data_IF_213318324660
#
_entry.id   IF_213318324660
#
_cell.length_a   1.000
_cell.length_b   1.000
_cell.length_c   1.000
_cell.angle_alpha   90.00
_cell.angle_beta   90.00
_cell.angle_gamma   90.00
#
_symmetry.space_group_name_H-M   'P 1'
#
loop_
_entity.id
_entity.type
_entity.pdbx_description
1 polymer ?
#
# COMPACT_ATOMS: atom_id res chain seq x y z
N UNK A 1 -25.44 -5.99 -28.91
CA UNK A 1 -24.13 -6.06 -27.23
C UNK A 1 -24.62 -5.43 -25.88
N UNK A 2 -26.01 -5.91 -25.17
CA UNK A 2 -26.43 -4.71 -24.07
C UNK A 2 -24.69 -4.96 -23.63
N UNK A 3 -24.21 -3.37 -23.11
CA UNK A 3 -23.98 -2.52 -22.66
C UNK A 3 -24.26 -2.72 -21.50
N UNK A 4 -23.56 -3.67 -20.43
CA UNK A 4 -24.05 -3.60 -19.02
C UNK A 4 -23.05 -1.98 -18.47
N UNK A 5 -24.16 -1.35 -18.21
CA UNK A 5 -23.96 0.17 -17.50
C UNK A 5 -22.98 -0.27 -16.16
N UNK A 6 -21.35 -0.02 -15.59
CA UNK A 6 -21.02 -0.55 -14.45
C UNK A 6 -21.86 0.74 -13.90
N UNK A 7 -21.77 0.38 -12.29
CA UNK A 7 -21.99 1.88 -11.19
C UNK A 7 -20.88 2.18 -11.53
N UNK A 8 -20.83 4.10 -11.18
CA UNK A 8 -19.46 4.64 -11.10
C UNK A 8 -18.44 3.79 -9.96
N UNK A 9 -17.20 4.17 -10.24
CA UNK A 9 -16.38 3.95 -9.05
C UNK A 9 -16.65 4.21 -7.68
N UNK A 10 -16.46 3.72 -6.18
CA UNK A 10 -16.20 4.16 -5.53
C UNK A 10 -15.64 5.22 -5.31
N UNK A 11 -16.00 6.25 -4.17
CA UNK A 11 -15.13 7.80 -4.13
C UNK A 11 -15.32 7.66 -2.82
N UNK A 12 -15.96 7.44 -1.74
CA UNK A 12 -15.86 7.27 -0.55
C UNK A 12 -14.56 6.86 0.57
N UNK A 13 -14.20 7.73 1.04
CA UNK A 13 -12.99 7.18 1.93
C UNK A 13 -13.29 6.84 3.26
N UNK A 14 -12.59 5.50 4.10
CA UNK A 14 -12.46 5.40 5.12
C UNK A 14 -12.06 5.72 6.35
N UNK A 15 -11.24 7.15 6.22
CA UNK A 15 -10.96 8.02 6.88
C UNK A 15 -11.40 8.59 7.77
N UNK A 16 -11.12 9.21 8.98
CA UNK A 16 -10.02 8.72 9.99
C UNK A 16 -9.49 7.20 10.32
N UNK A 17 -8.37 6.67 10.55
CA UNK A 17 -8.66 5.55 11.16
C UNK A 17 -9.40 5.39 12.13
N UNK A 18 -9.93 4.02 12.98
CA UNK A 18 -10.65 3.78 13.95
C UNK A 18 -9.70 3.83 14.96
N UNK A 19 -10.22 4.25 16.41
CA UNK A 19 -9.44 4.19 17.26
C UNK A 19 -8.91 2.29 17.89
N UNK A 20 -7.51 2.30 17.88
CA UNK A 20 -6.97 1.14 18.53
C UNK A 20 -7.77 0.32 19.32
N UNK A 21 -8.25 -0.58 19.11
CA UNK A 21 -8.92 -1.69 20.16
C UNK A 21 -7.90 -1.99 21.32
N UNK A 22 -8.93 -2.31 22.93
CA UNK A 22 -7.75 -2.68 23.46
C UNK A 22 -7.08 -4.01 23.36
N UNK A 23 -5.96 -4.89 23.80
CA UNK A 23 -5.76 -5.77 23.38
C UNK A 23 -5.40 -6.27 22.36
N UNK A 24 -4.94 -4.99 21.28
CA UNK A 24 -4.41 -5.30 19.98
C UNK A 24 -3.04 -4.62 19.35
N UNK A 25 -2.37 -5.36 18.91
CA UNK A 25 -1.42 -4.66 18.14
C UNK A 25 -1.40 -3.91 16.78
N UNK A 26 -1.27 -2.43 16.67
CA UNK A 26 -1.28 -1.88 15.34
C UNK A 26 0.15 -2.13 14.74
N UNK A 27 -0.10 -2.25 13.10
CA UNK A 27 1.39 -1.34 12.48
C UNK A 27 0.82 -0.81 11.57
N UNK A 28 1.03 0.04 11.78
CA UNK A 28 1.25 1.48 10.85
C UNK A 28 2.38 1.33 9.54
N UNK A 29 2.15 1.69 8.35
CA UNK A 29 3.91 1.99 7.42
C UNK A 29 3.22 3.34 6.61
N UNK A 30 3.87 4.02 6.46
CA UNK A 30 3.76 5.12 5.19
C UNK A 30 5.40 5.42 3.92
N UNK A 31 4.71 5.92 3.33
CA UNK A 31 5.95 5.92 2.22
C UNK A 31 5.48 7.37 1.50
N UNK A 32 6.03 8.39 1.87
CA UNK A 32 5.56 10.25 1.46
C UNK A 32 6.81 10.25 0.30
N UNK A 33 6.67 10.50 -0.72
CA UNK A 33 7.76 10.94 -2.24
C UNK A 33 7.74 12.04 -2.21
N UNK A 34 8.68 13.01 -2.62
CA UNK A 34 8.60 14.34 -3.02
C UNK A 34 9.42 14.58 -4.10
N UNK A 35 9.83 15.48 -4.52
CA UNK A 35 10.34 16.19 -5.27
C UNK A 35 11.34 17.35 -4.98
N UNK A 36 12.20 17.36 -4.11
CA UNK A 36 12.52 19.01 -3.66
C UNK A 36 13.71 19.12 -3.95
N UNK A 37 14.51 18.76 -5.63
CA UNK A 37 15.09 19.18 -6.58
C UNK A 37 14.18 19.63 -7.72
N UNK A 38 12.92 19.39 -7.96
CA UNK A 38 12.04 20.16 -8.79
C UNK A 38 11.76 19.01 -9.67
N UNK A 39 11.19 19.24 -10.69
CA UNK A 39 10.62 18.29 -11.90
C UNK A 39 11.15 17.42 -12.41
N UNK A 40 12.35 17.91 -12.61
CA UNK A 40 13.69 16.96 -12.93
C UNK A 40 14.52 16.23 -12.21
N UNK A 41 14.08 16.71 -10.96
CA UNK A 41 15.05 16.27 -10.03
C UNK A 41 14.47 14.83 -9.90
N UNK A 42 15.62 14.04 -8.84
CA UNK A 42 15.21 13.08 -7.95
C UNK A 42 13.96 12.80 -7.01
N UNK A 43 13.14 11.92 -7.23
CA UNK A 43 12.34 11.32 -6.14
C UNK A 43 12.83 11.20 -5.14
N UNK A 44 12.45 11.64 -3.74
CA UNK A 44 12.53 11.30 -2.30
C UNK A 44 11.69 10.71 -2.06
N UNK A 45 11.69 9.32 -1.31
CA UNK A 45 11.06 8.09 -0.53
C UNK A 45 11.64 8.07 0.97
N UNK A 46 10.37 8.85 1.65
CA UNK A 46 10.91 8.61 3.14
C UNK A 46 9.49 7.48 3.47
N UNK A 47 10.16 6.60 3.42
CA UNK A 47 9.74 5.27 4.77
C UNK A 47 9.26 5.40 6.12
N UNK A 48 8.16 5.14 6.55
CA UNK A 48 8.11 4.70 8.07
C UNK A 48 7.29 3.56 8.73
N UNK A 49 7.43 2.81 9.06
CA UNK A 49 6.52 1.89 9.55
C UNK A 49 6.49 1.68 11.31
N UNK A 50 5.80 1.39 12.02
CA UNK A 50 5.78 1.23 13.93
C UNK A 50 4.44 0.12 13.89
N UNK A 51 4.97 -0.85 14.83
CA UNK A 51 4.32 -1.80 15.76
C UNK A 51 3.61 -1.16 17.06
N UNK A 52 2.39 -0.81 17.11
CA UNK A 52 1.90 -0.50 18.64
C UNK A 52 1.03 -1.43 19.43
N UNK A 53 1.85 -1.91 20.56
CA UNK A 53 0.66 -2.92 21.30
C UNK A 53 -0.07 -2.14 22.05
N UNK A 54 -1.56 -1.77 22.30
CA UNK A 54 -2.71 -1.43 23.15
C UNK A 54 -2.42 -2.50 24.01
N UNK A 55 -2.70 -1.86 25.53
CA UNK A 55 -3.08 -3.26 26.35
C UNK A 55 -4.12 -3.42 26.86
N UNK A 56 -4.85 -4.18 27.27
CA UNK A 56 -6.60 -4.16 28.13
C UNK A 56 -6.78 -2.82 29.02
N UNK A 57 -5.88 -2.33 29.57
CA UNK A 57 -5.71 -0.94 30.59
C UNK A 57 -6.14 -0.06 30.06
N UNK A 58 -5.93 0.14 28.84
CA UNK A 58 -6.37 0.77 27.16
C UNK A 58 -6.18 2.45 27.51
N UNK A 59 -4.51 2.66 28.27
CA UNK A 59 -4.43 4.13 27.98
C UNK A 59 -3.07 4.65 27.12
N UNK A 60 -1.98 3.47 27.72
CA UNK A 60 -0.27 3.65 27.21
C UNK A 60 -0.21 2.64 26.37
N UNK A 61 -0.35 3.11 24.81
CA UNK A 61 0.73 2.15 23.76
C UNK A 61 1.90 1.87 24.03
N UNK A 62 2.56 0.82 23.92
CA UNK A 62 4.42 0.27 23.88
C UNK A 62 4.49 0.27 22.56
N UNK A 63 5.07 1.38 22.52
CA UNK A 63 6.08 0.93 21.05
C UNK A 63 6.84 -0.59 20.79
N UNK A 64 6.02 -1.57 19.80
CA UNK A 64 7.45 -2.71 19.70
C UNK A 64 8.18 -3.21 19.38
N UNK A 65 8.31 -2.41 17.90
CA UNK A 65 9.14 -2.34 16.65
C UNK A 65 8.95 -0.87 16.37
N UNK A 66 9.69 0.26 15.81
CA UNK A 66 9.57 0.88 14.53
C UNK A 66 10.70 0.95 13.14
N UNK A 67 10.59 1.44 12.46
CA UNK A 67 11.61 1.61 11.28
C UNK A 67 11.43 2.69 10.50
N UNK A 68 12.53 3.09 9.91
CA UNK A 68 12.27 4.28 8.77
C UNK A 68 13.73 3.93 7.81
N UNK A 69 13.53 4.47 6.20
CA UNK A 69 14.34 4.61 5.80
C UNK A 69 14.17 5.57 4.91
N UNK A 70 14.93 6.30 4.17
CA UNK A 70 15.29 7.69 3.26
C UNK A 70 16.03 7.36 1.89
N UNK A 71 14.85 7.19 0.92
CA UNK A 71 15.90 7.23 -0.34
C UNK A 71 16.00 8.08 -1.56
N UNK A 72 16.96 7.77 -2.53
CA UNK A 72 16.70 8.85 -3.27
C UNK A 72 16.54 7.79 -4.45
N UNK A 73 15.88 8.26 -5.43
CA UNK A 73 15.24 7.63 -6.57
C UNK A 73 15.60 8.08 -8.24
N UNK A 74 15.84 8.45 -9.42
CA UNK A 74 15.70 8.51 -10.63
C UNK A 74 14.67 8.03 -11.23
N UNK A 75 13.82 9.00 -12.06
CA UNK A 75 12.80 9.15 -13.24
C UNK A 75 12.75 7.50 -13.53
N UNK A 76 13.72 6.89 -14.11
CA UNK A 76 13.20 5.48 -14.07
C UNK A 76 13.13 4.27 -13.13
N UNK A 77 13.21 4.93 -11.95
CA UNK A 77 13.05 3.74 -10.54
C UNK A 77 14.53 3.21 -9.96
N UNK A 78 15.19 3.95 -10.41
CA UNK A 78 16.90 3.34 -9.97
C UNK A 78 17.21 4.25 -8.33
N UNK A 79 17.84 3.14 -7.46
CA UNK A 79 17.75 4.07 -6.28
C UNK A 79 19.18 4.32 -5.94
N UNK A 80 19.23 5.34 -6.00
CA UNK A 80 21.28 6.30 -6.10
C UNK A 80 21.50 6.47 -4.77
N UNK A 81 20.79 6.74 -3.87
CA UNK A 81 21.02 6.61 -2.06
C UNK A 81 19.77 5.87 -1.76
N UNK A 82 20.55 5.09 -0.36
CA UNK A 82 18.97 4.78 0.59
C UNK A 82 20.02 4.14 2.15
N UNK A 83 19.26 5.07 2.94
CA UNK A 83 19.50 4.88 4.42
C UNK A 83 18.03 4.34 5.26
N UNK A 84 19.08 3.57 6.34
CA UNK A 84 16.94 2.77 7.28
C UNK A 84 17.79 3.42 8.73
N UNK A 85 16.65 2.61 9.62
CA UNK A 85 16.69 3.25 10.67
C UNK A 85 16.08 2.33 11.66
N UNK A 86 16.03 1.02 12.25
CA UNK A 86 17.54 1.17 12.78
C UNK A 86 18.67 0.58 11.40
N UNK A 87 20.23 1.12 11.56
CA UNK A 87 20.95 0.68 10.80
C UNK A 87 20.79 -0.78 10.14
N UNK A 88 21.11 -0.84 9.01
CA UNK A 88 21.31 -2.83 8.49
C UNK A 88 22.08 -2.31 7.54
N UNK A 89 23.59 -3.06 7.57
CA UNK A 89 24.33 -3.33 6.50
C UNK A 89 23.73 -3.70 4.85
N UNK A 90 22.86 -4.59 4.73
CA UNK A 90 21.96 -5.27 3.49
C UNK A 90 21.47 -3.68 2.61
N UNK A 91 20.90 -2.99 3.32
CA UNK A 91 20.18 -1.82 3.06
C UNK A 91 20.77 -0.97 1.62
N UNK A 92 22.89 -0.98 1.65
CA UNK A 92 23.41 -0.73 1.11
C UNK A 92 23.59 -1.57 -0.64
N UNK A 93 22.90 -2.61 -0.42
CA UNK A 93 22.90 -3.63 -1.63
C UNK A 93 21.90 -2.96 -2.89
N UNK A 94 20.89 -2.64 -2.20
CA UNK A 94 19.82 -1.65 -2.64
C UNK A 94 20.20 -0.85 -3.95
N UNK A 95 21.37 0.18 -3.71
CA UNK A 95 21.65 1.08 -4.65
C UNK A 95 21.99 0.49 -5.54
N UNK A 96 21.39 1.11 -6.57
CA UNK A 96 21.37 0.65 -8.27
C UNK A 96 20.81 -0.27 -8.81
N UNK A 97 19.66 -0.68 -7.75
CA UNK A 97 18.28 -1.44 -7.94
C UNK A 97 17.47 -0.91 -8.69
N UNK A 98 16.15 -1.11 -9.17
CA UNK A 98 15.28 -1.03 -9.66
C UNK A 98 14.39 -0.81 -8.91
N UNK A 99 13.34 -0.58 -8.71
CA UNK A 99 12.18 -0.41 -7.40
C UNK A 99 11.20 -0.68 -8.44
N UNK A 100 10.76 -2.06 -8.58
CA UNK A 100 9.93 -2.54 -9.74
C UNK A 100 9.88 -3.88 -9.63
N UNK A 101 9.83 -4.80 -10.55
CA UNK A 101 9.81 -6.41 -10.36
C UNK A 101 10.63 -7.33 -9.70
N UNK A 102 11.40 -6.80 -9.84
CA UNK A 102 12.86 -7.58 -8.81
C UNK A 102 13.04 -7.20 -7.71
N UNK A 103 12.59 -6.41 -7.10
CA UNK A 103 13.17 -5.66 -5.94
C UNK A 103 12.50 -6.07 -4.79
N UNK A 104 11.43 -7.10 -4.67
CA UNK A 104 11.05 -7.87 -3.96
C UNK A 104 11.55 -9.21 -3.65
N UNK A 105 12.36 -9.50 -5.06
CA UNK A 105 13.12 -10.82 -4.86
C UNK A 105 14.50 -10.63 -4.13
N UNK A 106 14.91 -9.25 -4.42
CA UNK A 106 16.82 -8.92 -3.74
C UNK A 106 16.08 -8.70 -2.61
N UNK A 107 15.18 -7.83 -2.08
CA UNK A 107 14.31 -8.01 -0.72
C UNK A 107 14.73 -9.15 0.30
N UNK A 108 14.02 -10.44 -0.25
CA UNK A 108 14.15 -11.51 0.28
C UNK A 108 15.87 -12.21 0.31
N UNK A 109 16.35 -11.92 -0.88
CA UNK A 109 17.91 -12.82 -0.87
C UNK A 109 19.00 -11.83 0.31
N UNK A 110 18.88 -10.65 0.40
CA UNK A 110 19.51 -9.28 1.15
C UNK A 110 19.56 -9.30 2.53
N UNK A 111 17.92 -9.20 2.71
CA UNK A 111 17.51 -9.21 4.01
C UNK A 111 16.70 -10.49 4.51
N UNK A 112 17.17 -11.80 4.16
CA UNK A 112 16.05 -12.80 4.53
C UNK A 112 15.50 -12.66 6.10
N UNK A 113 16.49 -12.62 7.20
CA UNK A 113 16.27 -12.06 8.79
C UNK A 113 15.24 -11.55 9.04
N UNK A 114 15.21 -10.12 8.08
CA UNK A 114 13.90 -9.30 8.40
C UNK A 114 12.61 -10.04 7.44
N UNK A 115 12.25 -10.38 6.79
CA UNK A 115 11.19 -11.36 6.19
C UNK A 115 10.86 -12.34 7.21
N UNK A 116 11.69 -13.56 7.82
CA UNK A 116 11.41 -14.27 8.61
C UNK A 116 11.21 -13.97 10.25
N UNK A 117 11.85 -12.93 10.41
CA UNK A 117 11.22 -11.52 11.30
C UNK A 117 9.76 -11.02 11.53
N UNK A 118 9.39 -10.80 10.13
CA UNK A 118 8.09 -10.01 9.70
C UNK A 118 8.07 -8.30 10.52
N UNK A 119 9.87 -8.09 10.53
CA UNK A 119 10.55 -6.59 10.67
C UNK A 119 9.90 -5.39 10.06
N UNK A 120 9.36 -4.33 10.07
CA UNK A 120 8.46 -3.33 10.26
C UNK A 120 9.39 -2.86 8.70
N UNK A 121 10.42 -2.61 8.70
CA UNK A 121 11.22 -2.10 7.79
C UNK A 121 11.04 -2.94 6.15
N UNK A 122 11.41 -4.05 6.13
CA UNK A 122 11.02 -5.27 5.04
C UNK A 122 10.22 -4.70 4.26
N UNK A 123 8.85 -4.69 5.54
CA UNK A 123 7.23 -4.39 4.33
C UNK A 123 7.18 -2.89 3.80
N UNK A 124 7.63 -1.75 4.61
CA UNK A 124 7.91 -0.70 4.01
C UNK A 124 8.45 -0.79 2.86
N UNK A 125 9.92 -1.36 2.82
CA UNK A 125 10.67 -1.43 1.45
C UNK A 125 10.30 -2.14 0.59
N UNK A 126 9.01 -3.27 0.78
CA UNK A 126 8.30 -4.00 -0.19
C UNK A 126 7.11 -3.30 -1.09
N UNK A 127 6.84 -2.43 0.01
CA UNK A 127 6.11 -1.42 -0.33
C UNK A 127 6.79 -0.52 -1.67
N UNK A 128 8.02 -0.14 -1.88
CA UNK A 128 8.76 0.85 -2.45
C UNK A 128 8.55 0.34 -4.23
N UNK A 129 8.05 -0.66 -4.27
CA UNK A 129 7.95 -1.36 -5.85
C UNK A 129 6.41 -0.78 -6.79
N UNK A 130 5.56 -0.62 -5.52
CA UNK A 130 4.36 0.07 -6.02
C UNK A 130 4.47 1.37 -5.56
N UNK A 131 4.67 1.66 -4.64
CA UNK A 131 4.73 3.68 -4.71
C UNK A 131 5.87 4.10 -5.62
N UNK A 132 6.48 3.64 -6.60
CA UNK A 132 7.52 4.10 -7.06
C UNK A 132 6.64 4.17 -8.75
N UNK A 133 5.78 3.09 -8.64
CA UNK A 133 4.79 3.04 -9.69
C UNK A 133 4.14 4.21 -10.11
N UNK A 134 3.36 4.75 -9.02
CA UNK A 134 2.03 5.22 -9.37
C UNK A 134 2.61 6.50 -8.49
N UNK A 135 3.50 6.88 -7.72
CA UNK A 135 3.57 8.29 -7.14
C UNK A 135 3.70 9.22 -8.26
N UNK A 136 4.13 9.08 -9.00
CA UNK A 136 4.19 10.39 -10.43
C UNK A 136 2.92 10.78 -10.56
N UNK A 137 1.80 10.43 -10.48
CA UNK A 137 0.11 10.68 -10.38
C UNK A 137 0.31 11.79 -9.42
N UNK A 138 1.11 12.32 -8.64
CA UNK A 138 1.07 13.60 -8.09
C UNK A 138 1.33 14.55 -8.75
N UNK A 139 1.89 14.66 -9.69
CA UNK A 139 2.02 15.49 -10.92
C UNK A 139 0.90 16.02 -11.21
N UNK A 140 0.29 15.18 -12.03
CA UNK A 140 -1.23 15.93 -12.50
C UNK A 140 -2.10 16.62 -11.47
N UNK A 141 -1.78 16.07 -10.20
CA UNK A 141 -2.63 17.21 -9.12
C UNK A 141 -2.21 18.43 -8.88
N UNK A 142 -0.92 18.67 -9.39
CA UNK A 142 -0.20 20.16 -9.62
C UNK A 142 -0.02 20.68 -11.31
N UNK A 143 -0.06 19.95 -11.92
CA UNK A 143 0.00 20.53 -13.38
C UNK A 143 -1.11 19.90 -13.97
N UNK A 144 -2.27 20.56 -14.31
CA UNK A 144 -3.40 20.41 -15.43
C UNK A 144 -3.10 19.59 -16.68
N UNK A 145 -1.65 20.33 -17.16
CA UNK A 145 -1.40 19.48 -18.22
C UNK A 145 -0.18 18.62 -18.69
N UNK A 146 0.04 18.06 -17.35
CA UNK A 146 0.60 17.12 -17.20
C UNK A 146 0.72 15.98 -18.29
N UNK A 147 -0.45 15.64 -18.37
CA UNK A 147 -0.48 14.77 -19.36
C UNK A 147 0.05 14.68 -21.05
N UNK A 148 0.02 16.02 -21.38
CA UNK A 148 0.12 16.94 -22.17
C UNK A 148 2.25 16.49 -22.33
N UNK A 149 2.43 17.46 -20.85
CA UNK A 149 4.15 17.52 -20.61
C UNK A 149 4.76 16.07 -20.50
N UNK A 150 4.24 14.95 -20.53
CA UNK A 150 4.43 13.48 -20.28
C UNK A 150 4.62 13.01 -21.32
N UNK A 151 3.82 13.22 -22.36
CA UNK A 151 3.82 12.84 -23.79
C UNK A 151 4.91 14.10 -24.47
N UNK A 152 5.40 14.83 -24.28
CA UNK A 152 6.02 15.95 -25.03
C UNK A 152 7.62 15.63 -24.46
N UNK A 153 7.63 15.30 -23.48
CA UNK A 153 8.97 14.63 -22.71
C UNK A 153 9.65 12.89 -23.40
N UNK A 154 8.52 12.43 -23.46
CA UNK A 154 8.53 10.81 -23.54
C UNK A 154 8.70 10.89 -25.05
N UNK A 155 8.23 11.72 -25.88
CA UNK A 155 7.96 11.27 -27.42
C UNK A 155 7.07 10.57 -27.93
N UNK A 156 6.36 10.47 -28.83
CA UNK A 156 5.45 9.51 -29.31
C UNK A 156 4.97 7.79 -29.15
N UNK A 157 6.66 7.59 -29.71
CA UNK A 157 6.54 5.98 -29.83
C UNK A 157 6.89 5.32 -28.89
N UNK A 158 7.75 6.16 -27.50
CA UNK A 158 7.59 5.78 -25.67
C UNK A 158 6.56 5.67 -25.39
N UNK A 159 5.54 6.96 -25.61
CA UNK A 159 4.48 7.32 -24.64
C UNK A 159 3.72 5.88 -25.21
N UNK A 160 3.49 5.83 -26.42
CA UNK A 160 2.77 4.39 -27.15
C UNK A 160 3.05 3.26 -26.37
N UNK A 161 4.11 2.85 -26.44
CA UNK A 161 4.67 1.80 -25.71
C UNK A 161 5.06 1.48 -23.72
N UNK A 162 4.63 2.54 -23.68
CA UNK A 162 4.20 2.93 -21.99
C UNK A 162 3.18 2.22 -21.74
N UNK A 163 2.45 3.15 -23.08
CA UNK A 163 0.40 2.85 -22.09
C UNK A 163 0.12 1.41 -23.00
N UNK A 164 1.08 0.72 -23.91
CA UNK A 164 0.88 -0.86 -24.33
C UNK A 164 1.31 -1.69 -22.72
N UNK A 165 2.35 -1.56 -22.12
CA UNK A 165 2.59 -2.21 -21.00
C UNK A 165 1.69 -1.81 -20.06
N UNK A 166 0.71 -1.09 -19.92
CA UNK A 166 -0.02 -1.21 -19.05
C UNK A 166 -1.46 -2.43 -19.22
N UNK A 167 -1.63 -2.62 -20.33
CA UNK A 167 -2.68 -3.77 -20.33
C UNK A 167 -2.70 -4.76 -19.75
N UNK A 168 -3.38 -5.22 -19.80
CA UNK A 168 -3.46 -6.72 -18.16
C UNK A 168 -2.54 -6.53 -17.47
N UNK A 169 -2.28 -5.09 -17.07
CA UNK A 169 -1.35 -5.12 -15.92
C UNK A 169 -2.36 -5.62 -14.54
N UNK A 170 -3.47 -5.43 -14.37
CA UNK A 170 -4.50 -5.24 -13.83
C UNK A 170 -6.13 -6.01 -13.97
N UNK A 171 -7.05 -5.77 -13.36
CA UNK A 171 -8.64 -5.66 -13.47
C UNK A 171 -9.11 -4.76 -14.31
N UNK A 172 -8.65 -3.53 -13.65
CA UNK A 172 -9.05 -2.26 -14.23
C UNK A 172 -8.34 -1.63 -15.40
N UNK A 173 -7.45 -2.37 -15.91
CA UNK A 173 -6.95 -2.16 -16.67
C UNK A 173 -6.55 -3.68 -18.48
N UNK A 174 -7.66 -4.56 -18.28
CA UNK A 174 -7.62 -5.27 -18.69
C UNK A 174 -7.99 -5.00 -20.64
N UNK A 175 -7.64 -5.51 -21.05
CA UNK A 175 -7.96 -5.38 -22.81
C UNK A 175 -10.05 -4.82 -23.20
N UNK A 176 -9.77 -3.77 -23.50
CA UNK A 176 -11.00 -3.52 -23.80
C UNK A 176 -12.20 -1.86 -22.25
N UNK A 177 -11.01 -2.46 -21.29
CA UNK A 177 -11.32 -1.52 -20.18
C UNK A 177 -11.51 0.12 -20.80
N UNK A 178 -12.51 0.79 -19.36
CA UNK A 178 -12.38 2.19 -20.13
C UNK A 178 -10.81 2.88 -19.65
N UNK A 179 -9.95 2.38 -18.53
CA UNK A 179 -8.71 2.84 -18.17
C UNK A 179 -7.65 2.74 -19.59
N UNK A 180 -7.55 1.69 -20.31
CA UNK A 180 -7.03 1.19 -21.56
C UNK A 180 -7.56 2.04 -22.75
N UNK A 181 -8.87 1.96 -22.89
CA UNK A 181 -9.70 2.82 -24.37
C UNK A 181 -9.45 4.31 -23.95
N UNK A 182 -9.43 4.85 -23.04
CA UNK A 182 -9.49 6.23 -22.57
C UNK A 182 -10.94 6.72 -22.61
N UNK A 183 -12.08 5.83 -22.32
CA UNK A 183 -13.55 6.48 -22.50
C UNK A 183 -13.81 6.98 -21.16
N UNK A 184 -12.66 7.18 -19.85
CA UNK A 184 -13.20 7.92 -18.66
C UNK A 184 -12.72 9.11 -19.09
N UNK A 185 -13.69 10.00 -18.23
CA UNK A 185 -12.80 11.56 -18.16
C UNK A 185 -12.05 11.74 -17.38
N UNK A 186 -10.33 11.97 -17.37
CA UNK A 186 -9.46 12.37 -16.69
C UNK A 186 -9.92 12.92 -15.69
N UNK A 187 -10.68 14.00 -15.54
CA UNK A 187 -10.85 14.83 -14.31
C UNK A 187 -11.26 13.93 -13.16
N UNK A 188 -12.24 12.77 -13.65
CA UNK A 188 -13.04 12.10 -12.93
C UNK A 188 -12.33 10.86 -12.25
N UNK A 189 -11.15 11.02 -13.00
CA UNK A 189 -10.39 9.32 -12.45
C UNK A 189 -9.96 9.54 -10.99
N UNK A 190 -9.00 10.69 -10.63
CA UNK A 190 -8.66 10.73 -9.04
C UNK A 190 -9.02 12.07 -8.66
N UNK A 191 -10.29 12.13 -8.15
CA UNK A 191 -10.79 13.90 -7.68
C UNK A 191 -11.27 13.06 -6.27
N UNK A 192 -11.30 11.39 -5.74
CA UNK A 192 -12.22 12.03 -4.30
C UNK A 192 -11.41 12.18 -3.56
N UNK A 193 -11.58 13.00 -2.24
CA UNK A 193 -11.29 13.08 -0.97
C UNK A 193 -10.37 12.10 -0.14
N UNK A 194 -9.22 12.17 0.19
CA UNK A 194 -8.38 10.96 0.85
C UNK A 194 -9.11 11.67 2.30
N UNK A 195 -9.27 12.38 3.30
CA UNK A 195 -9.59 12.79 4.40
C UNK A 195 -8.25 12.55 5.12
N UNK A 196 -7.81 12.60 6.54
CA UNK A 196 -7.11 12.84 7.28
C UNK A 196 -6.65 11.38 7.76
N UNK A 197 -5.86 10.82 7.46
CA UNK A 197 -5.90 9.53 7.72
C UNK A 197 -5.74 9.54 9.93
N UNK A 198 -5.35 10.28 10.24
CA UNK A 198 -5.03 10.78 11.52
C UNK A 198 -6.64 11.06 12.29
N UNK A 199 -6.72 10.35 13.68
CA UNK A 199 -7.82 10.09 14.26
C UNK A 199 -7.42 10.96 15.77
N UNK A 200 -8.35 12.17 15.50
CA UNK A 200 -8.12 13.06 17.19
C UNK A 200 -8.41 12.54 18.39
N UNK A 201 -9.22 11.10 18.40
CA UNK A 201 -9.68 10.22 19.74
C UNK A 201 -8.46 9.26 19.61
N UNK A 202 -7.24 9.36 18.86
CA UNK A 202 -6.47 7.86 19.04
C UNK A 202 -5.12 9.03 18.34
N UNK A 203 -4.33 9.82 19.49
CA UNK A 203 -2.87 10.29 19.17
C UNK A 203 -2.13 9.48 18.48
N UNK A 204 -2.00 8.84 19.03
CA UNK A 204 -0.93 7.13 18.76
C UNK A 204 -1.32 5.96 18.17
N UNK A 205 -3.01 6.76 17.53
CA UNK A 205 -3.26 5.55 16.05
C UNK A 205 -2.12 5.52 14.99
N UNK A 206 -1.36 6.59 14.71
CA UNK A 206 -0.31 6.61 13.79
C UNK A 206 0.66 7.38 14.13
N UNK A 207 2.33 6.28 13.18
CA UNK A 207 3.38 6.95 13.61
C UNK A 207 3.60 8.65 12.84
N UNK A 208 4.13 9.23 13.20
CA UNK A 208 4.55 10.67 12.51
C UNK A 208 4.88 10.41 11.21
N UNK A 209 3.78 10.98 10.55
CA UNK A 209 4.06 10.77 8.79
C UNK A 209 4.96 12.15 8.35
N UNK A 210 5.64 11.86 7.45
CA UNK A 210 6.49 12.76 6.70
C UNK A 210 5.50 14.06 6.35
N UNK A 211 6.32 15.63 6.76
CA UNK A 211 6.03 16.25 6.02
C UNK A 211 6.67 16.60 4.61
N UNK A 212 6.25 17.47 3.55
CA UNK A 212 6.64 18.18 2.53
C UNK A 212 6.08 19.35 1.81
N UNK A 213 6.64 20.14 1.39
CA UNK A 213 5.59 21.45 0.45
C UNK A 213 5.92 20.21 -0.88
N UNK A 214 4.74 21.14 -1.98
CA UNK A 214 5.09 20.94 -3.29
C UNK A 214 4.15 19.40 -3.75
N UNK A 215 4.68 19.26 -5.11
CA UNK A 215 3.83 18.08 -5.02
C UNK A 215 4.10 16.45 -4.49
N UNK A 216 3.42 15.75 -4.22
CA UNK A 216 3.57 15.03 -2.85
C UNK A 216 3.08 13.58 -3.15
N UNK A 217 2.84 12.43 -2.83
CA UNK A 217 2.34 11.40 -3.05
C UNK A 217 2.31 10.59 -1.81
N UNK A 218 1.78 9.48 -1.14
CA UNK A 218 1.64 9.02 -0.25
C UNK A 218 0.64 7.80 -0.12
N UNK A 219 1.45 6.58 0.49
CA UNK A 219 1.19 5.24 0.36
C UNK A 219 1.17 5.17 1.64
N UNK A 220 -0.16 4.38 2.53
CA UNK A 220 -0.67 4.58 3.70
C UNK A 220 -1.20 3.11 3.46
N UNK A 221 -0.81 2.31 5.26
CA UNK A 221 -1.17 0.90 5.78
C UNK A 221 -1.43 1.30 6.89
N UNK A 222 -2.59 0.35 7.05
CA UNK A 222 -2.57 0.34 8.86
C UNK A 222 -3.62 -1.17 9.20
N UNK A 223 -3.02 -1.78 9.87
CA UNK A 223 -3.11 -3.38 9.86
C UNK A 223 -3.21 -3.32 11.44
N UNK A 224 -4.55 -3.59 11.93
CA UNK A 224 -5.24 -4.07 13.02
C UNK A 224 -5.16 -5.39 13.49
N UNK A 225 -4.64 -5.89 14.44
CA UNK A 225 -4.83 -7.35 14.91
C UNK A 225 -5.40 -7.50 15.93
N UNK A 226 -6.34 -8.40 16.21
CA UNK A 226 -6.57 -9.12 17.47
C UNK A 226 -6.35 -10.29 17.58
N UNK A 227 -6.68 -10.70 19.15
CA UNK A 227 -7.03 -12.47 18.99
C UNK A 227 -8.03 -12.88 20.57
N UNK A 228 -8.85 -13.26 19.80
CA UNK A 228 -9.47 -14.06 20.51
C UNK A 228 -9.20 -15.73 21.22
N UNK A 229 -8.79 -15.40 21.81
CA UNK A 229 -8.31 -17.33 22.54
C UNK A 229 -9.11 -18.11 23.12
N UNK A 230 -10.64 -17.85 23.20
CA UNK A 230 -11.94 -18.61 23.18
C UNK A 230 -12.69 -19.03 22.03
N UNK A 231 -12.13 -18.04 21.13
CA UNK A 231 -12.52 -18.60 19.58
C UNK A 231 -12.00 -19.41 19.04
N UNK A 232 -10.34 -18.90 19.33
CA UNK A 232 -9.38 -19.56 19.10
C UNK A 232 -8.75 -18.84 17.61
N UNK A 233 -9.18 -17.41 17.60
CA UNK A 233 -9.00 -16.08 15.75
C UNK A 233 -8.20 -15.11 16.00
N UNK A 234 -7.32 -15.40 15.28
CA UNK A 234 -7.02 -13.56 14.93
C UNK A 234 -7.37 -13.05 14.03
N UNK A 235 -8.27 -11.81 14.52
CA UNK A 235 -9.20 -10.88 13.40
C UNK A 235 -7.89 -9.41 12.98
N UNK A 236 -8.18 -9.61 11.89
CA UNK A 236 -7.60 -8.03 11.09
C UNK A 236 -8.67 -7.16 10.60
N UNK A 237 -8.19 -6.07 10.44
CA UNK A 237 -8.63 -4.91 10.23
C UNK A 237 -7.47 -4.14 9.76
N UNK A 238 -7.58 -4.42 8.12
CA UNK A 238 -6.27 -3.40 7.44
C UNK A 238 -7.34 -2.46 6.25
N UNK A 239 -6.19 -1.37 6.51
CA UNK A 239 -6.43 -0.21 5.49
C UNK A 239 -5.10 0.35 4.64
N UNK A 240 -5.32 0.41 3.19
CA UNK A 240 -4.46 0.90 2.30
C UNK A 240 -5.32 2.16 1.77
N UNK A 241 -4.47 3.23 1.48
CA UNK A 241 -4.42 4.03 0.52
C UNK A 241 -3.66 4.63 -0.53
N UNK A 242 -3.25 4.73 -1.25
CA UNK A 242 -2.17 6.21 -1.94
C UNK A 242 -3.47 6.96 -2.76
N UNK A 243 -2.80 8.22 -2.39
CA UNK A 243 -3.19 9.93 -2.31
C UNK A 243 -2.34 10.62 -2.62
N UNK A 244 -2.51 11.75 -3.09
CA UNK A 244 -1.57 12.89 -3.71
C UNK A 244 -2.03 14.29 -3.30
N UNK A 245 -0.93 14.84 -3.01
CA UNK A 245 -1.43 16.27 -2.05
C UNK A 245 -1.76 17.17 -3.57
N UNK A 246 -2.41 17.66 -3.42
CA UNK A 246 -2.88 19.39 -4.51
C UNK A 246 -2.46 20.20 -3.41
N UNK A 247 -2.05 21.60 -4.59
CA UNK A 247 -1.60 22.62 -4.14
C UNK A 247 -2.37 23.54 -2.98
N UNK A 248 -3.66 23.22 -2.66
CA UNK A 248 -4.40 24.02 -1.43
C UNK A 248 -3.56 23.15 -0.13
N UNK A 249 -2.94 21.88 -0.30
CA UNK A 249 -2.25 20.99 1.03
C UNK A 249 -3.72 20.12 1.47
N UNK A 250 -4.39 20.22 0.53
CA UNK A 250 -5.78 18.97 0.72
C UNK A 250 -5.02 17.47 -0.13
N UNK A 251 -5.87 16.36 0.03
CA UNK A 251 -5.05 15.18 -0.70
C UNK A 251 -6.21 14.79 -1.30
N UNK A 252 -6.03 13.61 -2.36
CA UNK A 252 -6.63 13.17 -3.13
C UNK A 252 -6.54 12.01 -3.23
N UNK A 253 -7.00 11.02 -3.42
CA UNK A 253 -7.14 9.55 -3.20
C UNK A 253 -6.83 8.93 -4.43
N UNK A 254 -6.36 7.73 -5.10
CA UNK A 254 -6.85 6.87 -6.10
C UNK A 254 -7.20 5.83 -6.07
N UNK A 255 -6.62 5.40 -5.15
CA UNK A 255 -7.10 3.37 -4.85
C UNK A 255 -7.27 3.73 -3.49
N UNK A 256 -7.91 3.10 -2.52
CA UNK A 256 -8.40 2.89 -0.97
C UNK A 256 -9.17 1.36 -1.19
N UNK A 257 -8.62 0.60 0.05
CA UNK A 257 -9.38 -0.58 0.12
C UNK A 257 -9.11 -0.56 1.39
N UNK A 258 -9.86 -1.12 2.22
CA UNK A 258 -10.23 -1.98 3.54
C UNK A 258 -9.89 -3.41 3.48
N UNK A 259 -9.81 -4.45 3.88
CA UNK A 259 -9.88 -5.48 4.44
C UNK A 259 -9.97 -5.97 5.44
N UNK A 260 -11.06 -6.75 5.82
CA UNK A 260 -11.25 -7.67 7.68
C UNK A 260 -11.31 -9.05 6.76
N UNK A 261 -10.23 -9.41 7.88
CA UNK A 261 -10.11 -10.91 7.79
C UNK A 261 -10.03 -11.92 9.11
N UNK A 262 -10.26 -12.48 8.89
CA UNK A 262 -10.55 -13.53 10.39
C UNK A 262 -9.55 -15.03 9.80
N UNK A 263 -8.55 -15.49 10.69
CA UNK A 263 -7.45 -16.48 10.90
C UNK A 263 -8.04 -17.54 11.84
N UNK A 264 -7.61 -18.70 11.78
CA UNK A 264 -7.60 -19.59 12.76
C UNK A 264 -6.02 -19.42 13.30
N UNK A 265 -5.83 -19.36 14.66
CA UNK A 265 -5.22 -19.12 15.41
C UNK A 265 -3.85 -19.83 15.10
N UNK A 266 -4.28 -21.44 15.22
CA UNK A 266 -3.60 -23.11 15.08
C UNK A 266 -2.76 -22.59 13.88
N UNK A 267 -3.45 -22.77 12.84
CA UNK A 267 -3.18 -23.51 11.55
C UNK A 267 -2.92 -22.49 10.80
N UNK A 268 -3.22 -20.76 10.84
CA UNK A 268 -2.88 -19.68 10.21
C UNK A 268 -3.60 -19.85 9.03
N UNK A 269 -4.63 -20.50 8.76
CA UNK A 269 -5.68 -20.72 7.62
C UNK A 269 -6.71 -19.41 7.66
N UNK A 270 -7.02 -18.85 6.67
CA UNK A 270 -7.89 -17.99 6.47
C UNK A 270 -9.52 -18.29 6.49
N UNK A 271 -9.84 -18.02 7.53
CA UNK A 271 -11.35 -18.56 7.33
C UNK A 271 -12.35 -17.41 6.77
N UNK A 272 -12.02 -16.22 6.49
CA UNK A 272 -12.58 -15.00 5.81
C UNK A 272 -11.88 -14.57 5.27
N UNK A 273 -12.25 -13.36 4.40
CA UNK A 273 -11.26 -12.26 3.76
C UNK A 273 -12.90 -11.43 2.84
N UNK A 274 -12.82 -10.03 3.34
CA UNK A 274 -13.58 -8.93 2.92
C UNK A 274 -12.88 -7.81 2.98
N UNK A 275 -12.60 -8.00 1.53
CA UNK A 275 -12.03 -6.73 0.64
C UNK A 275 -13.28 -5.80 0.43
N UNK A 276 -12.81 -4.34 1.30
CA UNK A 276 -14.20 -3.25 0.54
C UNK A 276 -13.00 -2.29 0.18
N UNK A 277 -13.91 -1.88 -1.18
CA UNK A 277 -13.47 -1.04 -2.44
C UNK A 277 -13.99 0.23 -1.49
N UNK A 278 -13.04 1.03 -1.54
CA UNK A 278 -13.55 2.76 -1.09
C UNK A 278 -13.23 3.79 -2.21
N UNK A 279 -12.22 4.01 -2.53
CA UNK A 279 -11.45 4.86 -3.70
C UNK A 279 -11.24 3.91 -4.96
N UNK A 280 -11.51 4.13 -5.65
CA UNK A 280 -10.83 3.47 -7.15
C UNK A 280 -11.10 4.27 -8.14
N UNK A 281 -10.46 3.78 -9.35
CA UNK A 281 -9.83 4.88 -9.90
C UNK A 281 -11.31 4.89 -12.01
N UNK A 282 -11.56 3.67 -11.75
CA UNK A 282 -12.49 3.20 -13.12
C UNK A 282 -13.41 2.37 -12.74
N UNK A 283 -14.83 2.17 -12.90
CA UNK A 283 -16.18 1.87 -12.60
C UNK A 283 -15.18 -0.09 -12.41
N UNK A 284 -14.60 -0.27 -13.40
CA UNK A 284 -14.29 -2.02 -13.45
C UNK A 284 -13.64 -2.74 -12.23
N UNK A 285 -12.75 -1.20 -11.57
CA UNK A 285 -11.68 -2.12 -10.74
C UNK A 285 -12.76 -3.05 -9.85
N UNK A 286 -13.43 -2.70 -9.25
CA UNK A 286 -14.12 -3.43 -8.10
C UNK A 286 -14.13 -5.11 -8.80
N UNK A 287 -14.37 -5.47 -9.42
CA UNK A 287 -14.02 -6.46 -10.21
C UNK A 287 -13.49 -7.47 -9.83
N UNK A 288 -12.13 -6.93 -9.53
CA UNK A 288 -11.05 -7.84 -8.98
C UNK A 288 -11.16 -8.04 -7.30
N UNK A 289 -12.29 -7.82 -6.49
CA UNK A 289 -12.74 -8.06 -5.13
C UNK A 289 -12.98 -9.58 -5.19
N UNK A 290 -13.95 -10.28 -6.23
CA UNK A 290 -14.29 -11.68 -6.22
C UNK A 290 -13.36 -12.37 -6.43
N UNK A 291 -12.31 -12.72 -6.99
CA UNK A 291 -11.11 -13.34 -7.00
C UNK A 291 -10.56 -13.26 -5.78
N UNK A 292 -10.22 -12.73 -4.66
CA UNK A 292 -9.75 -12.60 -3.47
C UNK A 292 -10.28 -13.82 -2.78
N UNK A 293 -11.43 -14.27 -2.88
CA UNK A 293 -12.02 -15.89 -2.26
C UNK A 293 -10.91 -17.06 -2.75
N UNK A 294 -10.39 -16.96 -3.68
CA UNK A 294 -9.26 -17.68 -4.02
C UNK A 294 -8.04 -18.04 -3.02
N UNK A 295 -7.73 -16.84 -1.71
CA UNK A 295 -7.34 -16.87 -0.90
C UNK A 295 -7.92 -17.74 0.48
N UNK A 296 -8.87 -17.96 0.63
CA UNK A 296 -9.64 -18.51 2.02
C UNK A 296 -9.38 -19.67 1.72
N UNK A 297 -9.16 -20.50 2.80
CA UNK A 297 -8.54 -22.10 3.53
C UNK A 297 -7.09 -22.22 3.19
N UNK A 298 -6.40 -20.81 2.46
CA UNK A 298 -4.88 -21.01 2.13
C UNK A 298 -4.22 -20.30 3.33
N UNK A 299 -3.27 -20.54 4.06
CA UNK A 299 -1.62 -20.43 4.91
C UNK A 299 -1.73 -18.88 5.11
N UNK A 300 -1.95 -18.12 5.57
CA UNK A 300 -1.48 -16.43 5.84
C UNK A 300 -0.13 -16.34 5.72
N UNK A 301 0.75 -16.96 6.16
CA UNK A 301 2.40 -16.92 6.55
C UNK A 301 2.87 -17.04 4.97
N UNK A 302 2.00 -17.76 4.39
CA UNK A 302 2.14 -17.98 2.71
C UNK A 302 1.80 -16.63 2.07
N UNK A 303 1.02 -15.96 2.21
CA UNK A 303 0.00 -15.44 1.32
C UNK A 303 0.65 -14.71 0.32
N UNK A 304 1.94 -14.47 0.60
CA UNK A 304 2.70 -13.35 -0.58
C UNK A 304 2.67 -14.41 -1.51
N UNK A 305 2.88 -15.55 -1.64
CA UNK A 305 2.91 -16.55 -2.83
C UNK A 305 1.93 -16.66 -3.20
N UNK A 306 0.98 -16.81 -2.53
CA UNK A 306 -0.45 -16.89 -3.18
C UNK A 306 -1.27 -15.89 -4.32
N UNK A 307 -1.00 -14.88 -3.09
CA UNK A 307 -1.42 -13.98 -4.14
C UNK A 307 -0.49 -13.50 -5.63
N UNK A 308 0.64 -13.64 -5.72
CA UNK A 308 1.11 -13.96 -6.84
C UNK A 308 0.91 -14.83 -7.89
N UNK A 309 0.72 -16.04 -7.13
CA UNK A 309 0.00 -17.31 -7.80
C UNK A 309 -1.36 -16.82 -8.71
N UNK A 310 -1.90 -16.65 -7.96
CA UNK A 310 -3.49 -16.46 -7.96
C UNK A 310 -4.12 -15.33 -8.53
N UNK A 311 -3.65 -14.11 -8.31
CA UNK A 311 -4.19 -13.12 -8.29
C UNK A 311 -3.51 -11.94 -9.61
N UNK A 312 -2.08 -12.50 -10.16
CA UNK A 312 -1.94 -12.07 -11.29
C UNK A 312 -2.38 -11.50 -13.00
N UNK A 313 -1.75 -9.97 -12.85
CA UNK A 313 -2.79 -9.26 -13.79
C UNK A 313 -4.13 -9.11 -13.75
N UNK A 314 -4.33 -10.04 -14.90
CA UNK A 314 -6.03 -9.31 -15.21
C UNK A 314 -7.01 -10.13 -13.95
N UNK A 315 -6.30 -11.29 -12.87
CA UNK A 315 -6.88 -11.69 -12.06
C UNK A 315 -7.26 -10.86 -11.03
N UNK A 316 -6.54 -9.59 -10.70
CA UNK A 316 -6.37 -9.24 -9.45
C UNK A 316 -6.08 -7.65 -9.70
N UNK A 317 -6.22 -6.96 -8.84
CA UNK A 317 -5.83 -5.61 -8.82
C UNK A 317 -4.46 -5.40 -8.21
N UNK A 318 -3.33 -4.88 -8.79
CA UNK A 318 -2.02 -4.18 -8.54
C UNK A 318 -2.00 -3.50 -6.60
N UNK A 319 -3.28 -3.26 -6.65
CA UNK A 319 -2.69 -2.31 -5.41
C UNK A 319 -3.48 -3.40 -3.94
N UNK A 320 -4.14 -4.02 -4.64
CA UNK A 320 -5.56 -5.03 -3.99
C UNK A 320 -4.17 -6.24 -3.39
N UNK A 321 -3.86 -6.74 -4.42
CA UNK A 321 -2.70 -7.38 -4.43
C UNK A 321 -2.04 -7.11 -3.68
N UNK A 322 -1.16 -6.04 -3.23
CA UNK A 322 -0.04 -5.09 -2.22
C UNK A 322 -0.66 -5.64 -0.93
N UNK A 323 -1.91 -4.74 -0.65
CA UNK A 323 -2.82 -4.65 0.43
C UNK A 323 -3.03 -6.25 1.24
N UNK A 324 -3.17 -7.45 0.10
CA UNK A 324 -3.31 -8.42 0.86
C UNK A 324 -1.92 -9.13 1.26
N UNK A 325 -0.64 -9.12 0.48
CA UNK A 325 0.92 -9.30 0.44
C UNK A 325 1.10 -8.94 2.10
N UNK A 326 0.56 -7.84 2.40
CA UNK A 326 1.23 -7.02 3.32
C UNK A 326 0.82 -7.74 4.71
N UNK A 327 -0.39 -9.02 4.74
CA UNK A 327 -1.06 -9.92 5.81
C UNK A 327 -0.37 -11.10 6.23
N UNK A 328 0.17 -11.20 5.29
CA UNK A 328 1.83 -12.20 5.96
C UNK A 328 2.20 -11.79 7.20
N UNK A 329 2.53 -10.87 7.43
CA UNK A 329 2.94 -10.16 8.76
C UNK A 329 2.04 -10.72 10.37
N UNK A 330 0.85 -10.35 9.73
CA UNK A 330 -0.17 -10.81 10.94
C UNK A 330 0.24 -11.93 12.50
N UNK A 331 0.58 -13.30 11.58
CA UNK A 331 1.18 -14.22 12.48
C UNK A 331 2.08 -13.42 13.58
N UNK A 332 3.08 -13.06 13.03
CA UNK A 332 3.91 -12.09 14.44
C UNK A 332 3.53 -11.00 15.07
N UNK A 333 2.66 -10.38 13.96
CA UNK A 333 2.12 -9.60 15.01
C UNK A 333 1.31 -10.29 16.40
N UNK A 334 0.47 -11.08 15.90
CA UNK A 334 -0.26 -11.53 16.77
C UNK A 334 0.18 -12.59 18.05
N UNK A 335 1.51 -12.97 17.58
CA UNK A 335 2.54 -13.49 18.52
C UNK A 335 3.08 -12.59 19.54
N UNK A 336 3.01 -11.40 19.58
CA UNK A 336 3.65 -10.47 20.01
C UNK A 336 2.49 -10.07 21.20
N UNK A 337 0.55 -10.21 20.84
CA UNK A 337 -0.21 -9.63 21.97
C UNK A 337 0.08 -10.34 22.91
N UNK A 338 0.54 -12.29 22.74
CA UNK A 338 0.40 -13.20 23.94
C UNK A 338 1.93 -12.75 24.45
N UNK A 339 2.88 -12.47 24.40
CA UNK A 339 4.33 -12.08 24.48
C UNK A 339 4.31 -11.02 25.25
N UNK A 340 3.03 -10.12 25.42
CA UNK A 340 3.08 -8.38 26.12
C UNK A 340 1.88 -9.29 27.24
N UNK A 341 0.89 -10.18 27.33
CA UNK A 341 -0.17 -9.98 28.09
C UNK A 341 0.74 -10.48 29.13
N UNK A 342 1.95 -11.65 29.25
CA UNK A 342 2.32 -12.25 30.03
C UNK A 342 3.77 -11.20 31.06
N UNK A 343 3.69 -9.54 30.69
CA UNK A 343 4.85 -8.98 30.85
C UNK A 343 3.86 -7.83 31.90
#
# INVERSE_FOLDING_TARGET
>A
MTTTTLPPPPRSTANPAPVRAAGSVRRTTSIDVSWPDGLDGQRRFIGAARDLWTPLAGEDGLVLADARFDARMTEDKTITAITADPACDAIARLVGARAGGHLRGLLRDVMPDMVAAAHPLYIVLDDLSGTALVSSFAWSQWHPDWADRLREKLGEERHTQMMAQRVDVCWGLQEGNSGVTGDVDPEKVANADAGDLRNPADPLGWHRLADHDGPGFRRARRIDVTRDEEAGVISIDSAFQDSAMRRDGSRVAIHEYRLAARVDAATLEVLSLEPEARILPFPECPGAIANTRRLIGRNLAEIRGDVLAQLRGPDGCTHLNDALRALADVPALAARIEASAHR
#
